data_IF_822439573104
#
_entry.id   IF_822439573104
#
_cell.length_a   1.000
_cell.length_b   1.000
_cell.length_c   1.000
_cell.angle_alpha   90.00
_cell.angle_beta   90.00
_cell.angle_gamma   90.00
#
_symmetry.space_group_name_H-M   'P 1'
#
loop_
_entity.id
_entity.type
_entity.pdbx_description
1 polymer ?
#
# COMPACT_ATOMS: atom_id res chain seq x y z
N UNK A 1 -20.08 1.37 0.43
CA UNK A 1 -19.53 1.77 -0.94
C UNK A 1 -18.66 0.88 -1.40
N UNK A 2 -18.70 0.90 -2.83
CA UNK A 2 -17.65 -0.32 -3.63
C UNK A 2 -15.99 0.58 -3.53
N UNK A 3 -14.97 -0.50 -3.25
CA UNK A 3 -13.87 0.03 -3.11
C UNK A 3 -13.46 -1.00 -4.00
N UNK A 4 -12.33 -0.89 -5.40
CA UNK A 4 -11.75 -1.25 -5.75
C UNK A 4 -10.37 -1.40 -5.83
N UNK A 5 -9.34 -2.83 -5.63
CA UNK A 5 -8.19 -2.82 -5.40
C UNK A 5 -7.18 -3.44 -6.71
N UNK A 6 -6.26 -2.66 -7.35
CA UNK A 6 -5.49 -3.14 -7.91
C UNK A 6 -4.31 -2.81 -7.84
N UNK A 7 -3.10 -3.49 -9.07
CA UNK A 7 -1.97 -3.01 -8.99
C UNK A 7 -1.73 -1.80 -10.08
N UNK A 8 -1.20 -0.60 -9.28
CA UNK A 8 -0.70 0.83 -10.36
C UNK A 8 -0.33 0.07 -11.50
N UNK A 9 -0.62 0.93 -12.11
CA UNK A 9 0.87 0.96 -13.62
C UNK A 9 1.68 2.53 -13.42
N UNK A 10 2.59 2.74 -14.37
CA UNK A 10 3.06 4.17 -14.66
C UNK A 10 2.17 5.43 -14.60
N UNK A 11 1.01 4.67 -15.59
CA UNK A 11 0.20 6.35 -15.77
C UNK A 11 -0.31 6.92 -13.84
N UNK A 12 -0.27 5.62 -13.25
CA UNK A 12 -0.86 5.94 -11.72
C UNK A 12 0.22 6.74 -10.81
N UNK A 13 1.60 7.14 -11.58
CA UNK A 13 2.81 7.58 -10.58
C UNK A 13 2.21 8.94 -10.08
N UNK A 14 2.11 9.86 -11.08
CA UNK A 14 1.48 11.50 -10.97
C UNK A 14 0.30 11.53 -10.04
N UNK A 15 -0.64 10.46 -10.09
CA UNK A 15 -1.91 10.13 -8.75
C UNK A 15 -1.35 9.81 -7.81
N UNK A 16 -0.28 8.92 -7.50
CA UNK A 16 0.24 8.22 -6.43
C UNK A 16 1.09 9.01 -5.54
N UNK A 17 1.77 10.07 -6.31
CA UNK A 17 2.88 11.59 -5.79
C UNK A 17 1.88 12.30 -5.10
N UNK A 18 1.07 12.56 -6.04
CA UNK A 18 -0.05 13.66 -5.40
C UNK A 18 -0.49 12.87 -3.89
N UNK A 19 -1.41 11.90 -3.65
CA UNK A 19 -1.51 10.99 -2.72
C UNK A 19 -0.93 11.17 -1.61
N UNK A 20 0.23 10.96 -1.81
CA UNK A 20 1.25 10.89 -0.74
C UNK A 20 1.95 11.91 -0.06
N UNK A 21 1.60 13.37 -0.92
CA UNK A 21 1.98 14.49 -0.83
C UNK A 21 1.12 14.93 0.65
N UNK A 22 -0.21 14.70 -0.45
CA UNK A 22 -1.84 15.02 0.90
C UNK A 22 -1.71 13.99 2.16
N UNK A 23 -0.79 12.83 2.34
CA UNK A 23 -0.78 12.32 3.47
C UNK A 23 1.07 12.11 4.14
N UNK A 24 1.35 13.41 4.24
CA UNK A 24 2.54 13.78 4.54
C UNK A 24 3.83 12.96 4.31
N UNK A 25 3.42 11.78 3.24
CA UNK A 25 4.40 10.44 3.10
C UNK A 25 5.75 11.10 2.78
N UNK A 26 6.85 11.58 2.93
CA UNK A 26 8.44 11.96 2.33
C UNK A 26 8.81 11.08 1.24
N UNK A 27 8.76 12.03 0.24
CA UNK A 27 9.43 10.88 -0.73
C UNK A 27 8.90 10.15 -2.25
N UNK A 28 9.14 11.09 -3.21
CA UNK A 28 7.63 10.43 -4.50
C UNK A 28 8.51 8.99 -4.48
N UNK A 29 7.73 8.68 -5.44
CA UNK A 29 7.58 6.79 -5.86
C UNK A 29 7.82 6.91 -7.31
N UNK A 30 8.39 6.37 -7.43
CA UNK A 30 8.87 5.72 -8.92
C UNK A 30 8.43 4.18 -9.06
N UNK A 31 7.59 3.50 -10.23
CA UNK A 31 7.54 1.90 -10.63
C UNK A 31 8.95 1.63 -10.90
N UNK A 32 9.65 0.78 -10.29
CA UNK A 32 10.79 0.20 -10.41
C UNK A 32 10.42 -1.43 -10.90
N UNK A 33 11.52 -2.00 -11.37
CA UNK A 33 11.70 -3.04 -11.10
C UNK A 33 11.57 -4.15 -10.37
N UNK A 34 12.12 -3.92 -8.97
CA UNK A 34 11.45 -4.40 -7.53
C UNK A 34 10.30 -3.68 -6.73
N UNK A 35 9.64 -2.89 -7.25
CA UNK A 35 9.04 -1.94 -6.77
C UNK A 35 7.21 -1.71 -6.97
N UNK A 36 6.40 -2.21 -6.81
CA UNK A 36 4.90 -2.65 -7.01
C UNK A 36 4.19 -1.31 -6.06
N UNK A 37 3.06 -0.67 -6.39
CA UNK A 37 2.16 0.07 -5.84
C UNK A 37 0.63 -0.69 -5.86
N UNK A 38 0.49 -1.00 -4.77
CA UNK A 38 -1.30 -1.18 -4.95
C UNK A 38 -2.05 -0.03 -4.60
N UNK A 39 -2.83 0.35 -5.19
CA UNK A 39 -4.34 1.52 -4.95
C UNK A 39 -5.21 0.74 -4.87
N UNK A 40 -5.80 1.43 -4.29
CA UNK A 40 -7.35 1.44 -3.89
C UNK A 40 -8.35 2.68 -4.30
N UNK A 41 -9.48 2.58 -5.15
CA UNK A 41 -10.33 3.38 -5.86
C UNK A 41 -11.60 3.13 -5.28
N UNK A 42 -12.08 4.52 -4.82
CA UNK A 42 -13.30 4.44 -5.18
C UNK A 42 -14.38 4.08 -6.00
N UNK A 43 -16.03 4.30 -5.58
CA UNK A 43 -16.71 4.23 -6.99
C UNK A 43 -16.85 5.20 -8.32
N UNK A 44 -16.14 6.19 -8.01
CA UNK A 44 -15.65 7.58 -8.62
C UNK A 44 -14.35 7.39 -9.69
N UNK A 45 -13.70 7.02 -8.90
CA UNK A 45 -12.29 6.62 -9.11
C UNK A 45 -11.17 7.06 -8.66
N UNK A 46 -12.18 7.94 -7.71
CA UNK A 46 -10.43 8.52 -6.77
C UNK A 46 -9.79 7.54 -6.08
N UNK A 47 -8.85 8.14 -5.52
CA UNK A 47 -8.06 7.29 -4.88
C UNK A 47 -8.06 7.48 -3.12
N UNK A 48 -8.74 6.42 -2.75
CA UNK A 48 -8.83 5.88 -1.13
C UNK A 48 -7.98 5.65 -0.13
N UNK A 49 -6.73 5.19 -1.22
CA UNK A 49 -5.83 4.61 -0.32
C UNK A 49 -4.72 3.70 -1.15
N UNK A 50 -3.12 4.13 -1.49
CA UNK A 50 -2.27 3.25 -1.93
C UNK A 50 -1.20 2.44 -0.99
N UNK A 51 -0.51 1.48 -0.91
CA UNK A 51 0.27 1.12 -0.57
C UNK A 51 1.66 0.68 -1.77
N UNK A 52 3.24 1.20 -1.33
CA UNK A 52 4.20 0.27 -1.79
C UNK A 52 4.56 -0.50 -1.24
N UNK A 53 5.13 -1.93 -2.25
CA UNK A 53 5.96 -2.86 -1.96
C UNK A 53 7.11 -3.16 -2.56
N UNK A 54 8.13 -2.88 -1.99
CA UNK A 54 9.53 -2.84 -2.55
C UNK A 54 10.21 -4.51 -2.34
N UNK A 55 10.59 -5.07 -2.82
CA UNK A 55 11.27 -6.37 -3.05
C UNK A 55 13.12 -6.04 -2.58
N UNK A 56 13.51 -5.92 -1.11
CA UNK A 56 14.87 -6.20 -0.43
C UNK A 56 15.63 -7.62 -1.05
N UNK A 57 15.04 -8.41 -1.07
CA UNK A 57 15.50 -9.82 -1.72
C UNK A 57 14.48 -10.89 -2.21
N UNK A 58 15.07 -11.78 -2.47
CA UNK A 58 14.16 -13.08 -2.85
C UNK A 58 13.04 -13.53 -1.79
N UNK A 59 13.29 -13.73 -0.42
CA UNK A 59 12.35 -13.57 0.44
C UNK A 59 11.91 -12.66 0.94
N UNK A 60 12.40 -11.13 1.15
CA UNK A 60 11.61 -10.33 2.05
C UNK A 60 11.35 -9.07 1.29
N UNK A 61 10.27 -8.70 1.61
CA UNK A 61 9.10 -7.40 0.95
C UNK A 61 9.38 -6.22 1.65
N UNK A 62 9.37 -5.00 1.50
CA UNK A 62 8.98 -3.86 2.42
C UNK A 62 8.35 -2.72 1.92
N UNK A 63 7.04 -2.43 2.69
CA UNK A 63 6.03 -1.86 3.10
C UNK A 63 6.47 -0.69 3.20
N UNK A 64 6.06 0.54 2.57
CA UNK A 64 6.51 1.94 2.22
C UNK A 64 4.94 2.59 1.55
N UNK A 65 5.40 4.13 2.48
CA UNK A 65 4.45 4.99 2.11
C UNK A 65 2.81 4.27 1.58
N UNK A 66 2.72 4.43 2.77
CA UNK A 66 1.02 3.80 3.34
C UNK A 66 0.10 5.01 3.29
N UNK A 67 -0.48 5.23 2.56
CA UNK A 67 -1.50 7.11 2.73
C UNK A 67 -2.86 6.13 2.79
N UNK A 68 -3.69 6.68 3.40
CA UNK A 68 -5.38 6.03 3.49
C UNK A 68 -6.46 7.37 3.78
N UNK A 69 -6.80 7.79 3.10
CA UNK A 69 -8.13 8.64 3.67
C UNK A 69 -8.67 7.86 4.54
N UNK A 70 -8.97 9.40 5.52
CA UNK A 70 -9.78 9.40 6.70
C UNK A 70 -11.35 8.78 6.60
N UNK A 71 -12.01 8.60 5.19
CA UNK A 71 -13.27 8.16 5.06
C UNK A 71 -13.36 6.45 4.91
N UNK A 72 -12.08 6.20 4.81
CA UNK A 72 -11.97 4.17 5.17
C UNK A 72 -12.42 3.63 6.67
N UNK A 73 -12.92 3.22 6.24
CA UNK A 73 -13.52 2.37 7.93
C UNK A 73 -12.35 1.38 7.95
N UNK A 74 -12.81 0.15 9.44
CA UNK A 74 -11.65 -0.01 9.84
C UNK A 74 -11.59 -1.51 8.74
N UNK A 75 -12.74 -1.44 8.52
CA UNK A 75 -12.80 -2.81 7.30
C UNK A 75 -11.88 -3.26 5.80
N UNK A 76 -12.02 -1.59 5.50
CA UNK A 76 -11.16 -1.45 4.21
C UNK A 76 -9.86 -1.73 4.74
N UNK A 77 -8.90 -1.31 5.29
CA UNK A 77 -7.56 -1.20 5.93
C UNK A 77 -7.24 -2.74 6.33
N UNK A 78 -8.07 -3.63 6.64
CA UNK A 78 -7.82 -5.10 6.56
C UNK A 78 -7.74 -5.68 5.08
N UNK A 79 -8.66 -5.08 4.40
CA UNK A 79 -8.45 -5.59 3.18
C UNK A 79 -7.37 -5.17 2.12
N UNK A 80 -6.88 -4.33 2.52
CA UNK A 80 -5.23 -3.64 1.96
C UNK A 80 -4.53 -4.70 2.39
N UNK A 81 -3.86 -4.68 3.60
CA UNK A 81 -2.99 -5.89 4.10
C UNK A 81 -3.39 -7.46 3.54
N UNK A 82 -4.54 -7.59 3.52
CA UNK A 82 -4.61 -8.96 3.11
C UNK A 82 -4.01 -9.05 1.70
N UNK A 83 -4.85 -8.44 0.97
CA UNK A 83 -4.12 -7.86 -0.93
C UNK A 83 -3.03 -7.73 -1.00
N UNK A 84 -2.10 -7.10 -0.31
CA UNK A 84 -0.55 -6.80 0.15
C UNK A 84 0.29 -8.56 0.57
N UNK A 85 -0.33 -8.81 1.30
CA UNK A 85 -0.09 -10.32 1.92
C UNK A 85 -0.24 -11.33 0.34
N UNK A 86 -1.16 -11.40 -0.38
CA UNK A 86 -1.82 -12.19 -1.31
C UNK A 86 -0.35 -11.68 -2.78
N UNK A 87 -0.23 -10.83 -2.89
CA UNK A 87 0.95 -9.95 -3.43
C UNK A 87 2.26 -10.52 -3.21
N UNK A 88 2.63 -9.97 -2.18
CA UNK A 88 3.79 -11.11 -1.26
C UNK A 88 4.31 -12.44 -1.72
N UNK A 89 2.86 -13.25 -1.71
CA UNK A 89 3.21 -14.61 -2.12
C UNK A 89 3.35 -14.70 -3.18
N UNK A 90 2.97 -14.42 -4.22
CA UNK A 90 2.96 -14.61 -5.67
C UNK A 90 3.93 -13.79 -6.10
N UNK A 91 4.93 -13.27 -5.37
CA UNK A 91 6.37 -12.20 -5.17
C UNK A 91 7.50 -13.17 -4.90
N UNK A 92 6.86 -14.41 -4.28
CA UNK A 92 7.63 -15.36 -3.26
C UNK A 92 8.49 -14.88 -2.15
N UNK A 93 7.39 -13.41 -2.04
CA UNK A 93 7.81 -12.57 -0.49
C UNK A 93 7.42 -13.66 0.84
N UNK A 94 8.10 -13.81 1.84
CA UNK A 94 7.41 -14.44 2.90
C UNK A 94 7.44 -13.63 3.86
N UNK A 95 7.98 -12.73 3.84
CA UNK A 95 8.52 -11.75 5.67
C UNK A 95 7.85 -9.94 4.92
N UNK A 96 7.52 -9.32 5.46
CA UNK A 96 7.13 -8.04 5.22
C UNK A 96 7.31 -6.94 6.01
N UNK A 97 8.77 -6.45 5.93
CA UNK A 97 8.73 -5.33 6.50
C UNK A 97 7.93 -3.91 6.73
N UNK A 98 7.85 -3.10 7.56
CA UNK A 98 7.24 -2.03 7.54
C UNK A 98 7.73 -0.75 8.07
N UNK A 99 8.15 0.19 7.58
CA UNK A 99 8.37 1.38 8.16
C UNK A 99 7.57 2.44 8.57
N UNK A 100 7.13 2.51 9.72
CA UNK A 100 5.99 3.57 10.18
C UNK A 100 6.60 4.52 10.76
N UNK A 101 6.87 6.03 9.81
CA UNK A 101 6.96 7.07 10.39
C UNK A 101 5.89 7.87 10.51
N UNK A 102 5.16 7.88 12.10
CA UNK A 102 4.31 8.37 13.08
C UNK A 102 3.40 8.10 12.36
N UNK A 103 2.57 6.55 12.37
CA UNK A 103 1.73 6.55 12.74
C UNK A 103 1.73 5.68 13.83
N UNK A 104 0.67 5.83 15.39
CA UNK A 104 0.72 4.52 16.20
C UNK A 104 -0.11 3.91 15.44
N UNK A 105 0.07 2.40 15.06
CA UNK A 105 -0.79 1.42 15.02
C UNK A 105 -1.64 1.16 15.81
N UNK A 106 -2.78 0.99 16.10
CA UNK A 106 -3.06 -0.37 17.20
C UNK A 106 -3.00 -1.21 15.95
N UNK A 107 -2.53 -2.24 16.45
CA UNK A 107 -2.49 -3.49 15.97
C UNK A 107 -1.64 -3.70 15.02
N UNK A 108 -0.42 -4.20 15.65
CA UNK A 108 0.24 -5.64 15.75
C UNK A 108 -0.90 -6.51 16.17
N UNK A 109 -1.61 -6.85 15.15
CA UNK A 109 -2.61 -7.91 16.03
C UNK A 109 -2.17 -9.01 15.36
N UNK A 110 -2.11 -10.29 16.23
CA UNK A 110 -2.18 -11.73 16.84
C UNK A 110 -2.19 -12.37 15.53
N UNK A 111 -0.69 -12.78 15.45
CA UNK A 111 -0.51 -13.95 15.15
C UNK A 111 -1.13 -15.31 15.72
N UNK A 112 -2.11 -16.25 15.12
CA UNK A 112 -2.65 -17.52 16.00
C UNK A 112 -1.92 -18.47 15.03
#
# INVERSE_FOLDING_TARGET
MYYQLRIATEQDVPAINAFLEKGQAKGGVTLAERTAFVVMEDADGQLAGCLGLEQLNEQEGLLRSLVISDKLGQGHIVSLFQSVQTLGEKMGVWILFMSSQTIPLPMIFFWH
#
